data_IF_086581351401
#
_entry.id   IF_086581351401
#
_cell.length_a   1.000
_cell.length_b   1.000
_cell.length_c   1.000
_cell.angle_alpha   90.00
_cell.angle_beta   90.00
_cell.angle_gamma   90.00
#
_symmetry.space_group_name_H-M   'P 1'
#
loop_
_entity.id
_entity.type
_entity.pdbx_description
1 polymer ?
#
# COMPACT_ATOMS: atom_id res chain seq x y z
N UNK A 1 49.80 -10.31 -17.66
CA UNK A 1 49.24 -9.06 -17.36
C UNK A 1 47.83 -9.24 -17.62
N UNK A 2 47.15 -8.98 -16.61
CA UNK A 2 45.38 -9.05 -17.02
C UNK A 2 44.98 -7.56 -17.42
N UNK A 3 44.05 -7.09 -17.78
CA UNK A 3 43.57 -5.46 -17.71
C UNK A 3 42.51 -6.05 -16.53
N UNK A 4 43.09 -5.35 -15.39
CA UNK A 4 42.18 -4.50 -14.25
C UNK A 4 40.46 -4.11 -14.98
N UNK A 5 39.56 -4.80 -14.78
CA UNK A 5 38.30 -4.65 -14.77
C UNK A 5 37.67 -3.21 -14.01
N UNK A 6 37.48 -1.77 -14.41
CA UNK A 6 37.15 -0.89 -14.02
C UNK A 6 35.71 -1.15 -13.62
N UNK A 7 34.77 -1.46 -12.17
CA UNK A 7 33.91 -1.37 -12.29
C UNK A 7 33.23 -0.10 -12.45
N UNK A 8 32.86 0.03 -13.45
CA UNK A 8 31.86 1.05 -13.97
C UNK A 8 30.67 1.68 -12.66
N UNK A 9 31.02 2.94 -12.67
CA UNK A 9 29.91 3.06 -11.08
C UNK A 9 28.82 3.38 -12.12
N UNK A 10 27.98 2.59 -11.84
CA UNK A 10 26.77 2.67 -12.35
C UNK A 10 25.60 4.32 -11.61
N UNK A 11 25.49 5.04 -12.07
CA UNK A 11 24.55 5.83 -11.23
C UNK A 11 23.58 5.24 -10.81
N UNK A 12 23.38 5.18 -9.28
CA UNK A 12 22.35 5.20 -8.49
C UNK A 12 20.86 6.06 -9.14
N UNK A 13 20.17 5.42 -9.45
CA UNK A 13 19.05 5.61 -10.17
C UNK A 13 18.31 5.79 -9.16
N UNK A 14 18.28 6.76 -8.70
CA UNK A 14 17.54 7.24 -6.75
C UNK A 14 16.82 8.22 -7.33
N UNK A 15 16.30 8.21 -8.64
CA UNK A 15 14.99 9.19 -9.03
C UNK A 15 14.43 8.79 -10.68
N UNK A 16 13.96 8.14 -10.91
CA UNK A 16 13.36 7.60 -11.88
C UNK A 16 11.29 7.61 -12.21
N UNK A 17 11.52 8.30 -10.41
CA UNK A 17 9.36 8.44 -10.66
C UNK A 17 9.65 9.61 -10.06
N UNK A 18 8.75 10.78 -11.16
CA UNK A 18 8.65 11.75 -10.87
C UNK A 18 7.34 11.67 -9.64
N UNK A 19 7.78 12.79 -8.73
CA UNK A 19 6.42 12.97 -7.54
C UNK A 19 5.57 13.59 -8.04
N UNK A 20 4.27 12.73 -8.86
CA UNK A 20 3.42 13.62 -9.60
C UNK A 20 2.37 12.63 -10.70
N UNK A 21 3.28 11.21 -10.89
CA UNK A 21 2.01 9.92 -11.17
C UNK A 21 0.92 10.04 -10.39
N UNK A 22 -0.09 11.10 -10.14
CA UNK A 22 -1.09 10.20 -9.91
C UNK A 22 -1.41 8.73 -10.68
N UNK A 23 -1.19 7.98 -9.13
CA UNK A 23 -1.46 6.64 -10.05
C UNK A 23 -2.88 6.25 -10.20
N UNK A 24 -3.07 6.39 -11.24
CA UNK A 24 -4.82 5.91 -12.53
C UNK A 24 -5.54 4.59 -11.85
N UNK A 25 -4.76 3.98 -11.16
CA UNK A 25 -4.88 2.85 -10.33
C UNK A 25 -6.00 3.22 -9.13
N UNK A 26 -7.20 2.47 -9.06
CA UNK A 26 -8.38 3.01 -8.70
C UNK A 26 -7.40 2.79 -6.83
N UNK A 27 -7.28 4.24 -6.13
CA UNK A 27 -6.84 4.28 -4.79
C UNK A 27 -7.43 3.26 -3.95
N UNK A 28 -6.52 2.33 -3.58
CA UNK A 28 -7.06 1.66 -2.11
C UNK A 28 -7.02 2.93 -0.98
N UNK A 29 -8.57 2.96 -0.27
CA UNK A 29 -8.35 4.06 0.58
C UNK A 29 -8.80 3.13 2.16
N UNK A 30 -8.29 4.37 3.38
CA UNK A 30 -8.84 3.83 4.14
C UNK A 30 -9.62 4.86 5.49
N UNK A 31 -9.58 5.90 4.81
CA UNK A 31 -10.70 7.15 5.27
C UNK A 31 -11.55 6.66 6.19
N UNK A 32 -12.40 5.89 5.58
CA UNK A 32 -13.88 5.67 5.93
C UNK A 32 -13.99 3.67 6.01
N UNK A 33 -15.40 3.22 6.45
CA UNK A 33 -15.53 1.88 6.40
C UNK A 33 -16.03 1.79 5.05
N UNK A 34 -16.86 2.64 4.41
CA UNK A 34 -17.66 2.60 3.29
C UNK A 34 -15.84 2.67 2.41
N UNK A 35 -15.41 3.61 2.15
CA UNK A 35 -14.03 3.51 1.42
C UNK A 35 -13.09 1.97 1.30
N UNK A 36 -13.13 1.59 2.24
CA UNK A 36 -12.32 0.26 3.45
C UNK A 36 -12.90 -0.59 2.52
N UNK A 37 -14.40 -1.08 2.45
CA UNK A 37 -15.01 -2.08 1.61
C UNK A 37 -14.92 -2.19 0.18
N UNK A 38 -14.68 -0.87 -0.87
CA UNK A 38 -14.90 -0.75 -1.69
C UNK A 38 -13.68 -1.36 -2.23
N UNK A 39 -12.74 -1.10 -1.44
CA UNK A 39 -11.39 -1.28 -1.64
C UNK A 39 -10.69 -2.63 -1.44
N UNK A 40 -11.15 -3.18 -0.48
CA UNK A 40 -11.51 -4.94 -0.47
C UNK A 40 -11.97 -5.42 -1.99
N UNK A 41 -12.93 -5.32 -2.11
CA UNK A 41 -13.59 -5.67 -3.49
C UNK A 41 -12.38 -5.32 -4.44
N UNK A 42 -11.57 -4.44 -4.98
CA UNK A 42 -10.56 -4.14 -5.77
C UNK A 42 -9.73 -5.05 -5.74
N UNK A 43 -9.17 -5.78 -4.35
CA UNK A 43 -8.24 -6.91 -4.41
C UNK A 43 -8.40 -7.97 -4.34
N UNK A 44 -10.02 -8.56 -4.84
CA UNK A 44 -10.52 -9.77 -5.33
C UNK A 44 -9.88 -10.28 -6.51
N UNK A 45 -9.59 -11.56 -6.95
CA UNK A 45 -8.69 -11.75 -7.53
C UNK A 45 -7.25 -11.69 -7.99
N UNK A 46 -6.77 -10.76 -6.51
CA UNK A 46 -5.05 -10.57 -6.34
C UNK A 46 -4.45 -11.86 -5.30
N UNK A 47 -3.04 -11.85 -5.67
CA UNK A 47 -2.57 -13.08 -4.60
C UNK A 47 -3.05 -12.54 -3.04
N UNK A 48 -2.87 -13.93 -2.08
CA UNK A 48 -3.07 -14.08 -1.06
C UNK A 48 -2.48 -13.13 -0.33
N UNK A 49 -1.06 -12.97 -0.36
CA UNK A 49 0.22 -12.10 0.55
C UNK A 49 0.22 -10.65 -0.09
N UNK A 50 -0.37 -10.33 -1.22
CA UNK A 50 -0.61 -9.11 -1.48
C UNK A 50 -1.95 -8.49 -0.98
N UNK A 51 -3.03 -9.34 -0.86
CA UNK A 51 -4.01 -9.13 -0.38
C UNK A 51 -3.72 -8.54 1.16
N UNK A 52 -3.04 -9.54 2.26
CA UNK A 52 -2.86 -9.02 3.65
C UNK A 52 -2.00 -8.10 3.78
N UNK A 53 -1.03 -7.72 2.69
CA UNK A 53 0.01 -6.58 2.94
C UNK A 53 -0.31 -5.29 2.68
N UNK A 54 -1.78 -5.11 1.29
CA UNK A 54 -2.36 -3.89 1.29
C UNK A 54 -3.33 -3.75 2.31
N UNK A 55 -4.17 -4.93 2.93
CA UNK A 55 -4.93 -4.55 4.03
C UNK A 55 -4.33 -4.37 5.52
N UNK A 56 -3.35 -4.78 5.98
CA UNK A 56 -2.32 -4.50 7.24
C UNK A 56 -2.21 -3.26 6.80
N UNK A 57 -1.40 -2.77 5.80
CA UNK A 57 -0.99 -1.42 5.27
C UNK A 57 -2.27 -0.09 5.55
N UNK A 58 -3.13 -0.52 5.19
CA UNK A 58 -5.01 0.41 5.15
C UNK A 58 -5.19 0.25 6.65
N UNK A 59 -4.70 -0.74 7.66
CA UNK A 59 -5.30 -1.13 9.01
C UNK A 59 -4.56 -0.18 9.74
N UNK A 60 -3.38 -0.31 9.06
CA UNK A 60 -1.96 0.62 10.56
C UNK A 60 -2.26 2.58 10.10
N UNK A 61 -2.72 2.85 8.98
CA UNK A 61 -2.79 4.26 8.41
C UNK A 61 -4.33 4.77 9.38
N UNK A 62 -4.74 3.72 9.32
CA UNK A 62 -6.23 4.05 10.18
C UNK A 62 -6.01 4.22 11.91
N UNK A 63 -5.10 3.36 11.69
CA UNK A 63 -4.43 3.23 13.15
C UNK A 63 -3.67 4.19 14.20
N UNK A 64 -2.63 5.15 12.84
CA UNK A 64 -1.94 5.59 13.61
C UNK A 64 -1.98 6.61 12.80
N UNK A 65 -3.40 7.36 12.40
CA UNK A 65 -3.54 8.66 11.58
C UNK A 65 -3.42 9.41 12.58
N UNK A 66 -2.94 10.86 12.73
CA UNK A 66 -2.93 11.71 13.76
C UNK A 66 -3.83 12.48 14.43
N UNK A 67 -5.25 12.27 13.39
CA UNK A 67 -6.42 12.69 13.76
C UNK A 67 -7.52 11.97 13.46
N UNK A 68 -7.37 10.78 14.43
CA UNK A 68 -8.44 9.22 13.86
C UNK A 68 -9.64 10.05 13.88
N UNK A 69 -10.02 9.92 12.92
CA UNK A 69 -11.56 10.10 12.68
C UNK A 69 -12.96 8.62 12.97
N UNK A 70 -13.64 9.18 13.37
CA UNK A 70 -14.78 7.97 13.63
C UNK A 70 -15.02 7.03 12.19
N UNK A 71 -14.81 7.73 10.87
CA UNK A 71 -14.88 7.30 10.20
C UNK A 71 -13.49 5.75 9.82
N UNK A 72 -12.20 6.58 10.41
CA UNK A 72 -10.95 5.55 10.11
C UNK A 72 -11.46 4.60 11.21
N UNK A 73 -12.03 4.64 12.41
CA UNK A 73 -12.40 3.56 13.40
C UNK A 73 -12.92 2.45 13.07
N UNK A 74 -14.16 2.79 12.11
CA UNK A 74 -15.05 1.77 11.21
C UNK A 74 -14.16 1.16 10.09
N UNK A 75 -12.86 2.26 9.82
CA UNK A 75 -12.25 1.27 8.73
C UNK A 75 -11.13 0.30 9.41
N UNK A 76 -10.79 0.62 10.19
CA UNK A 76 -9.85 -0.58 11.68
C UNK A 76 -11.05 -1.62 11.54
N UNK A 77 -12.04 -1.48 12.22
CA UNK A 77 -13.09 -2.61 12.05
C UNK A 77 -12.71 -3.70 10.65
N UNK A 78 -13.40 -2.74 9.49
CA UNK A 78 -13.59 -3.66 8.77
C UNK A 78 -12.37 -4.12 7.69
N UNK A 79 -10.97 -3.40 7.93
CA UNK A 79 -9.73 -4.12 7.46
C UNK A 79 -9.16 -5.42 8.73
N UNK A 80 -9.71 -5.01 10.28
CA UNK A 80 -9.46 -5.80 10.43
C UNK A 80 -10.36 -7.52 10.37
N UNK A 81 -11.31 -7.17 10.19
CA UNK A 81 -12.30 -8.52 9.97
C UNK A 81 -12.03 -9.08 8.54
N UNK A 82 -11.25 -8.23 7.31
CA UNK A 82 -10.56 -8.42 6.15
C UNK A 82 -9.33 -9.25 6.49
N UNK A 83 -8.15 -8.84 7.34
CA UNK A 83 -7.00 -9.74 7.79
C UNK A 83 -7.27 -10.97 8.28
N UNK A 84 -8.23 -11.07 9.28
CA UNK A 84 -9.03 -12.32 10.06
C UNK A 84 -9.19 -13.59 9.21
N UNK A 85 -9.91 -12.92 8.14
CA UNK A 85 -9.98 -13.65 6.78
C UNK A 85 -9.83 -14.96 5.75
N UNK A 86 -8.43 -13.85 5.90
CA UNK A 86 -7.43 -14.47 4.32
C UNK A 86 -6.59 -15.35 5.33
#
# INVERSE_FOLDING_TARGET
MSPRQTRRKEPLSLYNNPPGAHSTKPMIKYATGKNARKSIRRLTGKDKNYRKRIAMRMYYRAKFHKNQTQGMRNAMKVWKSYIDSI
#
